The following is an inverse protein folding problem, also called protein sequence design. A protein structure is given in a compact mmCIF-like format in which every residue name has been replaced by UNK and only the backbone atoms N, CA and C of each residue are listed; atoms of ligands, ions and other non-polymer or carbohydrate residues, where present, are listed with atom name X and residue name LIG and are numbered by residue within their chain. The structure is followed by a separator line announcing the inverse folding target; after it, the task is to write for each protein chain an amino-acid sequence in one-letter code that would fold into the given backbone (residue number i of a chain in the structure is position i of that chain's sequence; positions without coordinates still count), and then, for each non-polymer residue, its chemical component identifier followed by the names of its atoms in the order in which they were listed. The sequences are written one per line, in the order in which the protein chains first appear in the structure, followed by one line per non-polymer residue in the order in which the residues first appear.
data_IF_220352348838
#
_entry.id   IF_220352348838
#
_cell.length_a   1.000
_cell.length_b   1.000
_cell.length_c   1.000
_cell.angle_alpha   90.00
_cell.angle_beta   90.00
_cell.angle_gamma   90.00
#
_symmetry.space_group_name_H-M   'P 1'
#
loop_
_entity.id
_entity.type
_entity.pdbx_description
1 polymer ?
#
# COMPACT_ATOMS: atom_id res chain seq x y z
N UNK A 1 -4.89 -14.02 -16.64
CA UNK A 1 -4.43 -11.94 -16.22
C UNK A 1 -5.56 -11.64 -15.28
N UNK A 2 -5.42 -11.33 -14.43
CA UNK A 2 -6.52 -10.52 -13.94
C UNK A 2 -6.32 -9.34 -14.26
N UNK A 3 -7.45 -8.41 -14.34
CA UNK A 3 -7.77 -6.58 -14.24
C UNK A 3 -7.78 -6.44 -12.77
N UNK A 4 -6.97 -6.18 -12.25
CA UNK A 4 -6.99 -5.90 -10.58
C UNK A 4 -6.65 -4.39 -10.91
N UNK A 5 -7.49 -3.33 -10.79
CA UNK A 5 -7.24 -2.03 -10.86
C UNK A 5 -6.35 -1.75 -9.77
N UNK A 6 -5.03 -1.78 -10.42
CA UNK A 6 -3.72 -0.81 -9.52
C UNK A 6 -3.82 1.10 -8.68
N UNK A 7 -4.91 1.23 -9.08
CA UNK A 7 -5.60 2.48 -8.30
C UNK A 7 -7.08 2.85 -8.71
N UNK A 8 -7.18 3.78 -7.85
CA UNK A 8 -8.52 4.84 -8.06
C UNK A 8 -8.40 6.11 -7.55
N UNK A 9 -8.99 7.07 -8.51
CA UNK A 9 -9.43 8.52 -7.81
C UNK A 9 -10.43 8.81 -6.96
N UNK A 10 -10.11 9.61 -5.60
CA UNK A 10 -10.57 9.30 -4.39
C UNK A 10 -11.60 10.91 -5.02
N UNK A 11 -12.37 11.89 -4.03
CA UNK A 11 -13.32 12.79 -4.34
C UNK A 11 -12.48 14.35 -4.93
N UNK A 12 -11.39 13.97 -4.24
CA UNK A 12 -10.54 15.32 -4.41
C UNK A 12 -9.81 15.16 -5.49
N UNK A 13 -9.89 14.22 -6.57
CA UNK A 13 -9.08 14.04 -7.41
C UNK A 13 -7.68 12.91 -7.35
N UNK A 14 -7.59 12.76 -6.04
CA UNK A 14 -5.94 12.09 -6.24
C UNK A 14 -6.34 10.65 -6.22
N UNK A 15 -4.78 10.25 -7.01
CA UNK A 15 -5.11 8.61 -7.42
C UNK A 15 -4.59 8.02 -6.24
N UNK A 16 -5.02 6.71 -5.73
CA UNK A 16 -4.63 6.36 -4.31
C UNK A 16 -4.42 5.01 -5.30
N UNK A 17 -3.36 4.39 -4.64
CA UNK A 17 -3.49 2.76 -5.21
C UNK A 17 -3.66 2.23 -4.23
N UNK A 18 -3.98 0.93 -4.99
CA UNK A 18 -4.27 -0.68 -3.86
C UNK A 18 -3.48 -1.26 -3.30
N UNK A 19 -3.96 -1.91 -2.27
CA UNK A 19 -2.54 -3.37 -1.73
C UNK A 19 -1.99 -4.17 -2.94
N UNK A 20 -3.09 -4.72 -4.06
CA UNK A 20 -2.45 -5.19 -4.99
C UNK A 20 -1.59 -4.53 -6.25
N UNK A 21 -1.42 -3.48 -6.00
CA UNK A 21 -0.19 -2.59 -6.52
C UNK A 21 0.69 -2.70 -6.03
N UNK A 22 0.79 -2.49 -4.24
CA UNK A 22 1.87 -2.27 -3.54
C UNK A 22 2.47 -3.68 -3.50
N UNK A 23 1.36 -4.83 -3.89
CA UNK A 23 2.24 -6.32 -3.50
C UNK A 23 2.70 -6.42 -4.90
N UNK A 24 2.00 -6.36 -6.02
CA UNK A 24 2.54 -6.44 -7.43
C UNK A 24 4.42 -5.62 -7.74
N UNK A 25 4.25 -4.51 -6.73
CA UNK A 25 5.73 -3.65 -6.71
C UNK A 25 6.88 -3.95 -6.09
N UNK A 26 6.08 -5.12 -5.26
CA UNK A 26 7.16 -6.14 -4.50
C UNK A 26 7.82 -5.09 -2.76
N UNK A 27 7.92 -3.87 -2.48
CA UNK A 27 8.69 -3.64 -1.73
C UNK A 27 7.49 -2.27 -0.90
N UNK A 28 7.83 -1.80 0.42
CA UNK A 28 7.37 -1.03 0.99
C UNK A 28 8.41 0.61 0.48
N UNK A 29 7.77 1.40 -0.23
CA UNK A 29 8.71 2.81 -0.10
C UNK A 29 8.49 3.60 1.01
N UNK A 30 8.11 3.10 2.01
CA UNK A 30 7.90 3.97 3.50
C UNK A 30 7.48 5.66 3.92
N UNK A 31 6.75 5.47 2.44
CA UNK A 31 6.18 6.93 2.55
C UNK A 31 4.55 6.90 2.76
N UNK A 32 4.17 5.64 4.04
CA UNK A 32 2.93 6.27 4.82
C UNK A 32 1.54 5.95 3.64
N UNK A 33 1.53 5.03 2.66
CA UNK A 33 0.50 4.53 1.85
C UNK A 33 -0.87 4.23 2.81
N UNK A 34 -1.99 4.21 2.73
CA UNK A 34 -3.31 4.27 2.85
C UNK A 34 -3.28 2.72 2.80
N UNK A 35 -3.26 2.19 1.88
CA UNK A 35 -3.02 0.75 1.55
C UNK A 35 -1.96 -0.03 1.45
N UNK A 36 -0.81 0.20 1.93
CA UNK A 36 0.35 -0.42 2.61
C UNK A 36 -0.34 -1.53 2.68
N UNK A 37 0.65 -2.83 2.38
CA UNK A 37 0.46 -4.40 3.11
C UNK A 37 1.87 -4.41 3.79
N UNK A 38 2.73 -3.70 3.89
CA UNK A 38 3.33 -4.37 4.65
C UNK A 38 3.57 -3.95 5.83
N UNK A 39 2.76 -3.08 6.29
CA UNK A 39 2.65 -2.71 7.76
C UNK A 39 3.64 -1.50 8.11
N UNK A 40 4.28 -0.41 7.16
CA UNK A 40 4.65 0.50 7.66
C UNK A 40 4.54 1.66 8.52
N UNK A 41 5.11 2.29 9.79
CA UNK A 41 4.14 3.68 10.29
C UNK A 41 5.02 4.54 10.47
N UNK A 42 4.35 5.41 9.59
CA UNK A 42 5.22 6.72 9.25
C UNK A 42 5.42 7.78 10.54
N UNK A 43 4.47 7.19 11.87
CA UNK A 43 5.31 8.00 12.86
C UNK A 43 6.48 7.26 13.72
N UNK A 44 6.00 6.02 13.86
CA UNK A 44 7.37 5.57 14.08
C UNK A 44 8.59 5.09 13.24
N UNK A 45 8.90 5.46 12.18
CA UNK A 45 9.70 5.01 11.16
C UNK A 45 10.09 3.26 11.15
N UNK A 46 8.98 2.16 11.55
CA UNK A 46 9.23 1.04 11.93
C UNK A 46 7.94 0.30 11.20
N UNK A 47 8.70 -0.97 10.93
CA UNK A 47 7.14 -1.60 10.30
C UNK A 47 6.90 -2.95 11.83
N UNK A 48 5.19 -2.34 11.69
CA UNK A 48 4.49 -3.10 12.67
C UNK A 48 4.81 -5.23 12.92
N UNK A 49 5.20 -5.51 13.42
CA UNK A 49 5.21 -6.98 13.95
C UNK A 49 4.00 -7.38 13.50
N UNK A 50 3.41 -8.43 12.83
CA UNK A 50 1.56 -8.81 12.72
C UNK A 50 1.12 -8.26 11.95
N UNK A 51 1.37 -7.55 10.48
CA UNK A 51 0.45 -7.57 9.43
C UNK A 51 0.57 -8.41 8.18
N UNK A 52 0.51 -9.87 8.61
CA UNK A 52 -0.22 -10.76 7.70
C UNK A 52 1.11 -10.83 6.45
N UNK A 53 2.65 -11.46 6.62
CA UNK A 53 3.05 -11.95 5.93
C UNK A 53 2.62 -13.45 6.14
N UNK A 54 1.68 -13.57 4.58
CA UNK A 54 1.31 -14.80 4.25
C UNK A 54 2.29 -15.33 3.28
#
# INVERSE_FOLDING_TARGET
MNESQDFYYNEKGYKIYTEAYHLKRGYCCKSGCKHCPFGFDKKTDSFVRGKKLL
#
